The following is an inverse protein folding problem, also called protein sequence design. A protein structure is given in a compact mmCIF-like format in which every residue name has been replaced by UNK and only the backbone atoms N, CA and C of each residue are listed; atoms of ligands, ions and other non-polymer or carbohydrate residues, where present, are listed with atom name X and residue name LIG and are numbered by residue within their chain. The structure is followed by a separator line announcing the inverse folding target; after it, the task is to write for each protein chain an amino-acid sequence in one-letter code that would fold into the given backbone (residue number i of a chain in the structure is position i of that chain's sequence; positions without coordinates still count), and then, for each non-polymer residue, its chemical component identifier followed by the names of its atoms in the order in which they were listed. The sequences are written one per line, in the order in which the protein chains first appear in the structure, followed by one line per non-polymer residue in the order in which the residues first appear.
data_IF_592357763200
#
_entry.id   IF_592357763200
#
_cell.length_a   1.000
_cell.length_b   1.000
_cell.length_c   1.000
_cell.angle_alpha   90.00
_cell.angle_beta   90.00
_cell.angle_gamma   90.00
#
_symmetry.space_group_name_H-M   'P 1'
#
loop_
_entity.id
_entity.type
_entity.pdbx_description
1 polymer ?
#
# COMPACT_ATOMS: atom_id res chain seq x y z
N UNK A 1 14.34 -6.56 -7.93
CA UNK A 1 13.45 -6.92 -9.23
C UNK A 1 14.10 -7.36 -10.27
N UNK A 2 13.93 -8.23 -10.98
CA UNK A 2 14.51 -8.72 -12.52
C UNK A 2 13.69 -8.11 -13.37
N UNK A 3 12.65 -8.19 -13.69
CA UNK A 3 11.59 -7.89 -14.83
C UNK A 3 11.65 -6.12 -14.68
N UNK A 4 11.61 -5.48 -14.24
CA UNK A 4 11.96 -3.69 -13.74
C UNK A 4 13.64 -3.69 -14.58
N UNK A 5 14.82 -4.11 -14.58
CA UNK A 5 15.73 -4.34 -15.16
C UNK A 5 15.88 -4.84 -16.73
N UNK A 6 15.44 -6.34 -16.70
CA UNK A 6 15.74 -6.83 -17.65
C UNK A 6 14.58 -5.98 -19.70
N UNK A 7 13.40 -5.35 -18.81
CA UNK A 7 12.46 -4.56 -19.50
C UNK A 7 12.79 -3.28 -19.42
N UNK A 8 13.45 -2.47 -18.89
CA UNK A 8 13.95 -1.23 -18.78
C UNK A 8 13.86 -0.62 -20.11
N UNK A 9 14.21 -0.65 -21.44
CA UNK A 9 13.69 0.19 -22.32
C UNK A 9 12.24 -0.21 -23.17
N UNK A 10 11.46 -0.92 -22.04
CA UNK A 10 10.07 -1.12 -23.21
C UNK A 10 9.01 -0.25 -22.53
N UNK A 11 9.44 0.52 -22.03
CA UNK A 11 8.37 1.66 -21.72
C UNK A 11 6.77 0.65 -20.55
N UNK A 12 7.58 -0.35 -19.80
CA UNK A 12 6.64 -0.86 -18.78
C UNK A 12 7.34 -1.08 -17.40
N UNK A 13 6.26 -0.27 -16.83
CA UNK A 13 6.74 -0.34 -15.01
C UNK A 13 6.20 -1.21 -14.53
N UNK A 14 7.66 -1.69 -13.98
CA UNK A 14 7.52 -3.03 -12.75
C UNK A 14 7.46 -2.06 -11.71
N UNK A 15 6.65 -2.42 -10.33
CA UNK A 15 6.62 -1.87 -8.94
C UNK A 15 5.29 -2.87 -8.06
N UNK A 16 6.71 -2.98 -7.14
CA UNK A 16 5.56 -3.52 -6.27
C UNK A 16 4.90 -2.72 -4.90
N UNK A 17 3.54 -2.87 -4.22
CA UNK A 17 2.90 -1.60 -3.17
C UNK A 17 2.66 -2.90 -2.33
N UNK A 18 3.39 -2.52 -1.21
CA UNK A 18 2.56 -2.76 0.13
C UNK A 18 1.90 -2.02 1.30
N UNK A 19 1.66 -2.81 2.39
CA UNK A 19 0.72 -1.63 2.84
C UNK A 19 1.37 -1.24 3.95
N UNK A 20 1.54 -0.07 4.57
CA UNK A 20 2.06 0.63 5.85
C UNK A 20 1.77 0.08 6.57
N UNK A 21 0.29 -0.78 6.80
CA UNK A 21 -0.46 -0.82 8.40
C UNK A 21 -1.47 -2.49 8.01
N UNK A 22 -2.04 -2.85 8.77
CA UNK A 22 -3.45 -3.87 8.65
C UNK A 22 -3.60 -3.54 7.59
N UNK A 23 -4.91 -4.56 7.17
CA UNK A 23 -5.48 -4.00 6.20
C UNK A 23 -7.26 -5.23 6.71
N UNK A 24 -7.66 -4.54 6.85
CA UNK A 24 -9.03 -5.04 6.97
C UNK A 24 -10.00 -5.73 5.77
N UNK A 25 -9.26 -7.26 5.74
CA UNK A 25 -9.89 -8.33 4.77
C UNK A 25 -10.37 -9.34 5.65
N UNK A 26 -11.19 -10.20 5.07
CA UNK A 26 -11.69 -11.29 5.42
C UNK A 26 -10.59 -12.40 5.70
N UNK A 27 -9.29 -12.31 5.08
CA UNK A 27 -7.81 -12.98 5.55
C UNK A 27 -7.77 -12.18 7.11
N UNK A 28 -7.98 -10.70 7.10
CA UNK A 28 -7.62 -10.77 8.66
C UNK A 28 -8.96 -10.99 9.66
N UNK A 29 -10.21 -11.01 8.48
CA UNK A 29 -10.99 -11.53 9.62
C UNK A 29 -11.36 -12.49 10.59
N UNK A 30 -10.40 -14.16 9.44
CA UNK A 30 -10.40 -15.22 10.12
C UNK A 30 -9.36 -15.69 11.48
N UNK A 31 -9.11 -14.71 12.02
CA UNK A 31 -8.05 -14.68 12.77
C UNK A 31 -7.94 -14.50 14.08
N UNK A 32 -7.58 -15.19 15.27
CA UNK A 32 -8.27 -15.46 16.71
C UNK A 32 -8.49 -14.16 17.20
N UNK A 33 -7.34 -12.97 17.30
CA UNK A 33 -7.84 -11.85 17.33
C UNK A 33 -8.40 -11.14 16.84
N UNK A 34 -9.71 -11.30 16.35
CA UNK A 34 -10.21 -10.32 14.81
C UNK A 34 -10.36 -9.12 15.30
N UNK A 35 -11.82 -9.11 16.14
CA UNK A 35 -12.20 -7.78 16.82
C UNK A 35 -11.45 -6.37 16.69
N UNK A 36 -10.30 -6.67 17.61
CA UNK A 36 -9.63 -5.53 17.71
C UNK A 36 -8.54 -5.34 16.73
N UNK A 37 -8.14 -6.60 15.80
CA UNK A 37 -7.25 -6.36 14.51
C UNK A 37 -8.06 -5.68 13.66
N UNK A 38 -9.24 -5.44 13.78
CA UNK A 38 -10.25 -5.07 12.54
C UNK A 38 -10.35 -3.52 12.38
N UNK A 39 -10.23 -3.39 14.34
CA UNK A 39 -10.95 -1.68 14.36
C UNK A 39 -9.65 -0.95 14.28
N UNK A 40 -8.33 -1.72 14.38
CA UNK A 40 -6.83 -1.14 14.17
C UNK A 40 -6.13 -1.30 12.77
N UNK A 41 -7.22 -2.02 11.83
CA UNK A 41 -6.86 -1.79 10.41
C UNK A 41 -7.27 -0.83 9.57
N UNK A 42 -6.61 -0.19 8.74
CA UNK A 42 -6.87 0.63 7.39
C UNK A 42 -7.99 -0.22 6.56
N UNK A 43 -8.66 0.70 5.76
CA UNK A 43 -10.01 0.17 4.70
C UNK A 43 -9.04 -0.30 3.13
N UNK A 44 -9.57 -1.52 2.56
CA UNK A 44 -8.72 -1.59 1.68
C UNK A 44 -8.66 -0.26 0.14
N UNK A 45 -9.36 0.26 0.56
CA UNK A 45 -9.45 1.78 -0.31
C UNK A 45 -8.29 1.97 -0.41
N UNK A 46 -7.24 2.15 0.62
CA UNK A 46 -5.67 2.73 0.96
C UNK A 46 -4.96 2.21 -0.26
N UNK A 47 -4.86 0.52 -0.58
CA UNK A 47 -4.33 0.05 -1.58
C UNK A 47 -4.78 0.19 -3.01
N UNK A 48 -6.37 0.49 -2.95
CA UNK A 48 -6.54 1.06 -4.21
C UNK A 48 -6.64 2.03 -4.74
N UNK A 49 -6.42 3.41 -3.98
CA UNK A 49 -5.90 4.61 -4.12
C UNK A 49 -4.60 4.56 -4.74
N UNK A 50 -3.63 4.20 -3.70
CA UNK A 50 -2.42 4.05 -4.22
C UNK A 50 -2.03 3.20 -5.70
N UNK A 51 -2.47 2.32 -5.51
CA UNK A 51 -2.52 1.42 -6.77
C UNK A 51 -2.68 2.44 -7.94
N UNK A 52 -4.02 3.02 -8.09
CA UNK A 52 -4.81 3.78 -8.81
C UNK A 52 -3.38 5.26 -9.30
N UNK A 53 -3.04 5.84 -8.37
CA UNK A 53 -1.50 6.87 -8.42
C UNK A 53 -0.37 6.04 -9.21
N UNK A 54 -0.07 4.52 -9.18
CA UNK A 54 0.92 4.20 -9.52
C UNK A 54 0.09 3.35 -11.01
N UNK A 55 -0.63 3.01 -11.38
CA UNK A 55 -0.95 2.72 -12.54
C UNK A 55 -1.32 3.60 -13.66
N UNK A 56 -1.59 5.18 -12.94
CA UNK A 56 -1.55 6.36 -14.19
C UNK A 56 -0.53 7.26 -14.53
N UNK A 57 0.77 6.85 -13.20
CA UNK A 57 1.98 7.36 -13.42
C UNK A 57 2.47 7.06 -14.58
N UNK A 58 3.71 7.53 -15.55
CA UNK A 58 4.10 7.82 -16.04
C UNK A 58 5.63 6.60 -15.79
N UNK A 59 5.79 4.98 -16.64
CA UNK A 59 6.30 3.70 -16.40
C UNK A 59 7.78 4.19 -15.75
N UNK A 60 8.16 5.15 -16.12
CA UNK A 60 9.36 5.82 -15.90
C UNK A 60 9.74 6.40 -14.61
N UNK A 61 8.33 6.46 -13.84
CA UNK A 61 8.19 7.11 -12.75
C UNK A 61 8.33 5.70 -11.52
N UNK A 62 7.64 4.73 -11.97
CA UNK A 62 7.71 3.91 -10.83
C UNK A 62 8.15 2.55 -11.08
N UNK A 63 9.04 2.43 -12.46
CA UNK A 63 9.66 0.86 -12.44
C UNK A 63 10.75 1.38 -11.20
N UNK A 64 10.60 -0.41 -11.09
CA UNK A 64 11.93 -1.05 -10.61
C UNK A 64 11.39 -0.49 -8.48
N UNK A 65 10.47 0.10 -8.47
CA UNK A 65 10.44 0.52 -7.00
C UNK A 65 9.51 -0.28 -5.67
N UNK A 66 9.78 -0.46 -5.00
CA UNK A 66 8.83 -0.98 -3.83
C UNK A 66 8.48 0.12 -2.98
N UNK A 67 6.58 0.00 -2.40
CA UNK A 67 6.42 1.22 -2.39
C UNK A 67 5.64 0.89 -1.28
N UNK A 68 5.47 1.48 -0.39
CA UNK A 68 4.27 1.93 0.70
C UNK A 68 3.16 3.13 0.31
N UNK A 69 2.11 2.41 0.33
CA UNK A 69 0.45 2.82 0.62
C UNK A 69 0.51 4.40 0.72
N UNK A 70 0.82 4.29 1.88
CA UNK A 70 0.75 5.67 2.61
C UNK A 70 1.74 6.80 2.34
N UNK A 71 2.85 6.15 1.86
CA UNK A 71 3.92 6.91 1.16
C UNK A 71 3.14 7.67 -0.60
N UNK A 72 2.86 6.52 -1.23
CA UNK A 72 2.29 6.88 -2.62
C UNK A 72 1.32 8.48 -2.50
N UNK A 73 0.26 7.70 -1.48
CA UNK A 73 -1.31 9.14 -0.99
C UNK A 73 -0.18 10.05 -0.42
N UNK A 74 0.67 10.43 -0.13
CA UNK A 74 0.98 11.60 0.89
C UNK A 74 1.59 12.67 -0.30
N UNK A 75 2.67 11.00 -1.35
CA UNK A 75 3.35 11.70 -2.71
C UNK A 75 2.13 12.35 -3.43
N UNK A 76 1.29 12.03 -3.76
CA UNK A 76 -0.22 12.36 -4.46
C UNK A 76 -1.41 13.51 -3.62
N UNK A 77 -0.52 14.28 -2.51
CA UNK A 77 -1.27 15.22 -1.97
C UNK A 77 -1.96 14.79 -0.80
N UNK A 78 -2.53 13.20 -0.42
CA UNK A 78 -3.37 12.96 0.43
C UNK A 78 -2.82 12.72 1.97
N UNK A 79 -2.42 14.08 2.24
CA UNK A 79 -1.83 13.60 3.75
C UNK A 79 -2.78 13.43 4.55
N UNK A 80 -4.10 13.26 4.77
CA UNK A 80 -4.74 13.03 6.12
C UNK A 80 -5.30 11.30 5.40
N UNK A 81 -4.65 10.18 6.05
CA UNK A 81 -5.36 9.18 6.10
C UNK A 81 -6.31 8.52 7.02
N UNK A 82 -6.68 9.50 7.84
CA UNK A 82 -7.81 8.98 8.88
C UNK A 82 -9.20 8.09 8.29
N UNK A 83 -9.07 8.81 7.21
CA UNK A 83 -10.30 8.58 6.22
C UNK A 83 -9.99 7.14 5.67
N UNK A 84 -8.90 6.68 5.93
CA UNK A 84 -9.46 4.88 5.50
C UNK A 84 -9.41 3.82 6.84
N UNK A 85 -9.24 4.55 8.23
CA UNK A 85 -9.73 4.15 9.30
C UNK A 85 -8.20 3.58 10.36
N UNK A 86 -8.08 2.28 10.88
CA UNK A 86 -6.83 1.90 11.30
C UNK A 86 -7.07 2.73 13.02
N UNK A 87 -8.23 3.27 13.39
CA UNK A 87 -8.17 4.07 14.33
C UNK A 87 -7.30 4.93 15.21
N UNK A 88 -6.58 5.07 16.25
CA UNK A 88 -5.79 6.01 17.10
C UNK A 88 -4.65 5.58 16.74
N UNK A 89 -4.17 4.22 16.63
CA UNK A 89 -2.46 3.51 16.38
C UNK A 89 -2.92 2.11 15.80
N UNK A 90 -2.88 2.50 14.27
CA UNK A 90 -3.22 1.34 13.14
C UNK A 90 -1.73 0.47 13.16
N UNK A 91 -2.10 -0.89 13.34
CA UNK A 91 -1.27 -1.97 13.78
C UNK A 91 -0.40 -2.14 11.99
N UNK A 92 1.04 -1.64 12.41
CA UNK A 92 1.85 -1.73 11.50
C UNK A 92 1.61 -3.25 10.54
N UNK A 93 2.03 -2.96 8.95
CA UNK A 93 1.93 -4.41 8.39
C UNK A 93 3.56 -5.49 8.81
N UNK A 94 3.15 -6.52 8.32
CA UNK A 94 4.64 -7.74 8.37
C UNK A 94 5.71 -7.05 7.42
N UNK A 95 6.85 -6.88 7.89
CA UNK A 95 8.10 -6.44 6.81
C UNK A 95 8.23 -4.82 7.01
N UNK A 96 7.53 -4.11 7.49
CA UNK A 96 8.03 -2.67 7.99
C UNK A 96 8.57 -2.22 8.65
N UNK A 97 9.54 -2.01 8.91
CA UNK A 97 10.66 -1.29 10.01
C UNK A 97 9.79 -0.08 10.60
N UNK A 98 10.24 0.24 11.57
CA UNK A 98 9.85 1.62 12.18
C UNK A 98 11.24 2.19 12.32
#
# INVERSE_FOLDING_TARGET
MGWAAEYANAAIGFTCLWPETYIATSAVANSPDFEDALASSRRPEIMADAAMAIVTSPAVEVNGKCLIDADVLRAAGVADLSRYGGGTSPIIDIFVDR
#
